data_IF_717638904483
#
_entry.id   IF_717638904483
#
_cell.length_a   1.000
_cell.length_b   1.000
_cell.length_c   1.000
_cell.angle_alpha   90.00
_cell.angle_beta   90.00
_cell.angle_gamma   90.00
#
_symmetry.space_group_name_H-M   'P 1'
#
loop_
_entity.id
_entity.type
_entity.pdbx_description
1 polymer ?
#
# COMPACT_ATOMS: atom_id res chain seq x y z
N UNK A 1 35.62 44.02 -23.35
CA UNK A 1 35.01 44.13 -22.17
C UNK A 1 33.13 43.99 -22.87
N UNK A 2 32.53 43.05 -21.70
CA UNK A 2 31.11 42.41 -21.84
C UNK A 2 30.83 41.44 -22.88
N UNK A 3 31.42 39.82 -22.36
CA UNK A 3 30.38 39.17 -22.67
C UNK A 3 30.68 37.44 -22.06
N UNK A 4 30.70 38.08 -20.76
CA UNK A 4 31.00 36.62 -19.90
C UNK A 4 29.98 36.94 -18.23
N UNK A 5 28.84 37.87 -18.82
CA UNK A 5 28.10 38.02 -17.70
C UNK A 5 26.55 37.14 -17.69
N UNK A 6 26.56 36.71 -19.01
CA UNK A 6 25.34 36.25 -19.74
C UNK A 6 24.87 34.30 -19.29
N UNK A 7 25.87 33.80 -18.52
CA UNK A 7 26.13 32.46 -18.71
C UNK A 7 25.87 31.98 -17.60
N UNK A 8 25.55 32.96 -16.21
CA UNK A 8 25.46 32.85 -15.23
C UNK A 8 23.67 32.76 -14.40
N UNK A 9 23.04 33.20 -15.58
CA UNK A 9 21.34 33.49 -14.66
C UNK A 9 20.53 32.14 -15.66
N UNK A 10 20.69 31.73 -16.42
CA UNK A 10 20.02 30.19 -16.94
C UNK A 10 20.28 28.73 -15.72
N UNK A 11 21.03 28.73 -15.02
CA UNK A 11 20.91 28.00 -14.12
C UNK A 11 20.41 27.85 -13.28
N UNK A 12 19.94 28.67 -12.49
CA UNK A 12 19.11 28.67 -11.22
C UNK A 12 17.73 28.19 -11.06
N UNK A 13 17.24 27.87 -12.38
CA UNK A 13 15.39 28.32 -12.72
C UNK A 13 15.60 26.26 -12.71
N UNK A 14 16.02 25.58 -12.60
CA UNK A 14 15.85 23.97 -12.85
C UNK A 14 15.74 23.26 -11.57
N UNK A 15 15.87 23.89 -9.79
CA UNK A 15 15.84 23.14 -8.82
C UNK A 15 14.38 23.42 -8.36
N UNK A 16 13.70 24.13 -8.80
CA UNK A 16 12.11 24.44 -8.16
C UNK A 16 10.84 23.22 -8.09
N UNK A 17 11.32 22.35 -8.81
CA UNK A 17 10.41 20.77 -9.04
C UNK A 17 10.15 19.72 -7.89
N UNK A 18 10.33 20.40 -6.49
CA UNK A 18 9.30 20.12 -5.26
C UNK A 18 8.44 19.91 -5.63
N UNK A 19 7.26 19.01 -6.50
CA UNK A 19 6.69 18.27 -6.30
C UNK A 19 5.70 18.25 -5.11
N UNK A 20 5.65 19.06 -4.41
CA UNK A 20 4.76 19.17 -3.26
C UNK A 20 3.13 19.10 -3.87
N UNK A 21 2.51 18.20 -4.04
CA UNK A 21 1.08 17.87 -4.37
C UNK A 21 0.23 18.18 -2.93
N UNK A 22 0.55 19.22 -2.06
CA UNK A 22 -0.71 19.26 -1.18
C UNK A 22 -1.99 19.76 -1.36
N UNK A 23 -2.56 18.46 -1.54
CA UNK A 23 -4.14 18.47 -1.67
C UNK A 23 -4.42 18.59 -0.18
N UNK A 24 -4.73 19.96 0.28
CA UNK A 24 -5.01 20.20 1.56
C UNK A 24 -6.71 20.42 1.54
N UNK A 25 -7.70 19.64 1.55
CA UNK A 25 -8.86 19.16 1.91
C UNK A 25 -9.28 18.36 3.29
N UNK A 26 -10.03 19.06 3.89
CA UNK A 26 -10.36 18.06 4.89
C UNK A 26 -11.18 17.01 4.49
N UNK A 27 -11.23 16.40 3.69
CA UNK A 27 -11.63 15.31 3.27
C UNK A 27 -10.73 13.76 2.75
N UNK A 28 -9.29 14.99 3.10
CA UNK A 28 -8.24 13.59 2.49
C UNK A 28 -7.97 13.09 3.43
N UNK A 29 -8.19 13.54 5.22
CA UNK A 29 -7.25 12.87 6.01
C UNK A 29 -7.62 11.77 6.06
N UNK A 30 -8.39 10.30 5.40
CA UNK A 30 -8.37 9.56 5.50
C UNK A 30 -7.39 8.81 4.45
N UNK A 31 -7.08 9.64 3.40
CA UNK A 31 -6.30 8.93 2.40
C UNK A 31 -4.83 9.29 2.62
N UNK A 32 -4.44 10.65 3.01
CA UNK A 32 -3.19 11.07 3.37
C UNK A 32 -2.79 10.35 4.82
N UNK A 33 -3.99 9.84 5.87
CA UNK A 33 -3.57 9.78 7.51
C UNK A 33 -2.57 8.60 6.68
N UNK A 34 -0.76 9.32 7.80
CA UNK A 34 0.13 8.19 7.34
C UNK A 34 -0.39 6.99 7.96
N UNK A 35 -0.44 6.16 7.18
CA UNK A 35 -0.62 4.23 7.48
C UNK A 35 1.37 3.94 8.40
N UNK A 36 2.06 4.32 8.44
CA UNK A 36 3.57 4.31 8.73
C UNK A 36 4.10 2.88 7.74
N UNK A 37 3.68 3.51 6.59
CA UNK A 37 4.15 2.48 5.54
C UNK A 37 4.64 2.83 3.92
N UNK A 38 5.54 2.92 4.18
CA UNK A 38 6.20 4.27 2.58
C UNK A 38 4.81 4.29 1.33
N UNK A 39 4.49 5.16 0.76
CA UNK A 39 3.79 5.18 -0.26
C UNK A 39 4.53 4.41 -1.58
N UNK A 40 3.66 4.18 -2.21
CA UNK A 40 4.31 3.05 -3.47
C UNK A 40 4.54 1.62 -3.25
N UNK A 41 4.85 1.33 -1.96
CA UNK A 41 5.45 -0.06 -1.77
C UNK A 41 4.50 -0.80 -2.22
N UNK A 42 4.69 -2.13 -2.52
CA UNK A 42 3.47 -3.48 -2.68
C UNK A 42 2.76 -3.60 -1.82
N UNK A 43 3.55 -3.22 -0.07
CA UNK A 43 3.05 -3.48 1.00
C UNK A 43 1.62 -2.62 1.06
N UNK A 44 2.38 -1.16 0.98
CA UNK A 44 1.43 -0.73 1.12
C UNK A 44 -0.36 -0.36 0.21
N UNK A 45 0.33 -1.08 -0.81
CA UNK A 45 -1.04 -1.27 -1.95
C UNK A 45 -1.92 -2.01 -1.14
N UNK A 46 -1.41 -3.21 -1.20
CA UNK A 46 -1.76 -4.45 -0.07
C UNK A 46 -2.61 -4.02 1.10
N UNK A 47 -2.15 -3.01 2.02
CA UNK A 47 -2.70 -2.83 3.17
C UNK A 47 -3.71 -1.89 3.53
N UNK A 48 -3.28 -1.19 2.28
CA UNK A 48 -4.72 -0.35 1.72
C UNK A 48 -6.11 -1.26 1.38
N UNK A 49 -5.91 -2.36 0.70
CA UNK A 49 -7.09 -3.13 0.57
C UNK A 49 -7.50 -4.01 1.43
N UNK A 50 -6.44 -4.77 2.10
CA UNK A 50 -6.91 -5.46 4.30
C UNK A 50 -7.35 -4.35 4.82
N UNK A 51 -7.09 -2.82 4.73
CA UNK A 51 -7.77 -2.17 5.64
C UNK A 51 -9.35 -1.48 5.24
N UNK A 52 -9.41 -2.00 3.63
CA UNK A 52 -10.71 -1.34 3.40
C UNK A 52 -11.85 -2.87 3.39
N UNK A 53 -11.17 -3.71 3.63
CA UNK A 53 -11.54 -5.10 3.11
C UNK A 53 -12.04 -6.14 4.64
N UNK A 54 -10.89 -6.28 5.10
CA UNK A 54 -11.04 -6.95 6.02
C UNK A 54 -10.66 -5.84 7.45
N UNK A 55 -10.11 -5.01 7.95
CA UNK A 55 -9.85 -4.49 9.74
C UNK A 55 -11.07 -4.36 9.91
N UNK A 56 -12.35 -4.03 9.44
CA UNK A 56 -13.94 -4.09 9.95
C UNK A 56 -13.74 -4.70 11.30
N UNK A 57 -13.15 -6.31 10.74
CA UNK A 57 -13.28 -7.43 11.79
C UNK A 57 -11.82 -7.73 12.36
N UNK A 58 -10.76 -7.01 11.46
CA UNK A 58 -9.33 -7.53 11.83
C UNK A 58 -8.54 -6.57 12.34
N UNK A 59 -8.90 -5.53 12.59
CA UNK A 59 -7.67 -4.48 13.17
C UNK A 59 -7.02 -4.21 14.14
N UNK A 60 -7.80 -4.95 15.69
CA UNK A 60 -7.19 -5.35 16.35
C UNK A 60 -5.77 -6.32 16.88
N UNK A 61 -6.12 -6.69 15.28
CA UNK A 61 -4.37 -7.30 15.25
C UNK A 61 -3.45 -6.86 14.12
N UNK A 62 -4.07 -6.57 12.72
CA UNK A 62 -3.35 -6.41 11.58
C UNK A 62 -3.10 -4.52 11.36
N UNK A 63 -3.77 -3.72 12.14
CA UNK A 63 -3.50 -2.26 12.15
C UNK A 63 -1.76 -2.08 12.35
N UNK A 64 -1.18 -3.07 13.29
CA UNK A 64 0.03 -2.71 13.98
C UNK A 64 1.15 -3.23 12.65
N UNK A 65 0.64 -3.88 11.79
CA UNK A 65 1.09 -5.07 10.95
C UNK A 65 2.07 -4.34 10.18
N UNK A 66 2.86 -2.90 9.82
CA UNK A 66 3.49 -2.11 9.38
C UNK A 66 4.63 -2.28 8.59
N UNK A 67 5.15 -3.54 8.51
CA UNK A 67 6.49 -4.27 8.18
C UNK A 67 5.83 -5.46 7.08
N UNK A 68 6.46 -5.65 5.98
CA UNK A 68 6.98 -7.66 5.76
C UNK A 68 6.85 -8.48 7.13
N UNK A 69 8.41 -7.99 7.57
CA UNK A 69 8.12 -9.19 8.85
C UNK A 69 7.23 -9.14 9.90
N UNK A 70 6.45 -8.51 10.16
CA UNK A 70 5.35 -8.41 10.94
C UNK A 70 4.42 -9.30 9.99
N UNK A 71 3.78 -9.05 9.14
CA UNK A 71 2.87 -10.00 8.17
C UNK A 71 3.35 -11.78 8.07
N UNK A 72 4.89 -12.18 7.74
CA UNK A 72 5.29 -12.75 7.78
C UNK A 72 5.27 -13.72 9.41
N UNK A 73 5.95 -12.95 10.55
CA UNK A 73 6.24 -13.54 12.13
C UNK A 73 4.79 -14.01 12.34
N UNK A 74 3.38 -13.06 11.90
CA UNK A 74 2.03 -13.35 12.44
C UNK A 74 1.44 -14.80 11.92
N UNK A 75 2.23 -15.35 10.25
CA UNK A 75 1.49 -16.79 9.64
C UNK A 75 0.60 -16.22 9.42
N UNK A 76 0.23 -15.00 8.78
CA UNK A 76 -1.04 -14.40 8.00
C UNK A 76 -0.20 -14.75 6.25
N UNK A 77 1.17 -14.93 6.30
CA UNK A 77 2.15 -14.76 4.97
C UNK A 77 3.14 -15.85 5.10
N UNK A 78 2.71 -16.50 3.89
CA UNK A 78 4.34 -17.53 4.15
C UNK A 78 4.97 -16.19 2.60
N UNK A 79 6.27 -15.98 2.77
CA UNK A 79 7.31 -15.46 1.99
C UNK A 79 7.48 -16.61 0.95
N UNK A 80 7.20 -15.12 -0.48
CA UNK A 80 7.57 -15.84 -1.42
C UNK A 80 6.08 -16.55 -2.16
N UNK A 81 4.92 -17.16 -1.17
CA UNK A 81 4.29 -17.98 -2.01
C UNK A 81 2.55 -17.48 -0.77
N UNK A 82 2.33 -16.67 -2.16
CA UNK A 82 1.02 -16.34 -1.84
C UNK A 82 -0.51 -17.48 -1.80
N UNK A 83 0.04 -18.51 -2.50
CA UNK A 83 -0.80 -20.20 -2.52
C UNK A 83 -0.64 -20.72 -1.28
N UNK A 84 0.14 -20.85 -0.76
CA UNK A 84 0.55 -20.89 1.12
C UNK A 84 0.49 -20.21 1.94
N UNK A 85 -0.24 -19.14 2.09
CA UNK A 85 -0.05 -18.25 2.68
C UNK A 85 -1.51 -17.78 3.60
N UNK A 86 -1.94 -17.91 4.91
CA UNK A 86 -3.52 -17.92 5.65
C UNK A 86 -4.65 -16.96 4.77
N UNK A 87 -3.68 -15.88 4.33
CA UNK A 87 -4.03 -14.57 3.53
C UNK A 87 -5.39 -14.95 2.68
N UNK A 88 -4.41 -15.81 1.85
CA UNK A 88 -5.12 -16.54 0.41
C UNK A 88 -6.26 -18.03 0.81
N UNK A 89 -5.89 -18.86 1.90
CA UNK A 89 -6.76 -19.43 1.70
C UNK A 89 -8.09 -19.41 2.76
N UNK A 90 -8.18 -18.28 3.04
CA UNK A 90 -9.33 -17.77 4.11
C UNK A 90 -10.70 -17.25 2.99
N UNK A 91 -9.98 -16.63 2.19
CA UNK A 91 -10.91 -15.85 1.24
C UNK A 91 -11.56 -16.70 0.59
N UNK A 92 -13.10 -16.42 0.64
CA UNK A 92 -14.49 -16.93 -0.65
C UNK A 92 -13.86 -17.73 -2.01
N UNK A 93 -12.69 -16.70 -2.54
CA UNK A 93 -12.20 -16.26 -3.97
C UNK A 93 -11.65 -17.96 -4.27
N UNK A 94 -11.42 -18.24 -2.93
CA UNK A 94 -10.20 -19.82 -3.27
C UNK A 94 -11.53 -20.75 -1.94
N UNK A 95 -12.37 -20.55 -2.19
CA UNK A 95 -12.51 -21.61 -1.22
C UNK A 95 -13.13 -21.50 0.35
N UNK A 96 -12.60 -20.59 0.66
CA UNK A 96 -12.62 -20.17 2.26
C UNK A 96 -13.89 -19.45 3.01
N UNK A 97 -14.03 -18.60 3.83
CA UNK A 97 -15.07 -18.76 4.27
C UNK A 97 -15.12 -16.60 4.63
N UNK A 98 -14.24 -16.12 4.16
CA UNK A 98 -13.49 -14.61 4.17
C UNK A 98 -13.94 -13.84 3.11
N UNK A 99 -14.35 -13.09 3.02
CA UNK A 99 -15.22 -11.50 4.24
C UNK A 99 -16.65 -12.58 4.74
N UNK A 100 -17.24 -12.79 5.63
CA UNK A 100 -18.25 -12.89 6.02
C UNK A 100 -19.61 -12.02 5.12
N UNK A 101 -20.53 -13.03 5.03
CA UNK A 101 -21.90 -12.02 4.40
C UNK A 101 -22.67 -10.96 5.24
N UNK A 102 -22.43 -9.73 4.70
CA UNK A 102 -22.89 -9.78 3.30
C UNK A 102 -21.39 -8.97 2.59
N UNK A 103 -20.58 -8.74 3.17
CA UNK A 103 -19.01 -8.35 2.57
C UNK A 103 -19.47 -8.84 0.87
N UNK A 104 -18.90 -8.21 0.26
CA UNK A 104 -18.30 -8.89 -1.35
C UNK A 104 -16.91 -9.11 -0.92
N UNK A 105 -16.94 -10.34 -1.79
CA UNK A 105 -15.40 -10.91 -2.24
C UNK A 105 -14.31 -10.00 -2.60
N UNK A 106 -13.36 -10.44 -2.97
CA UNK A 106 -12.27 -9.38 -3.53
C UNK A 106 -12.35 -9.09 -4.90
N UNK A 107 -12.14 -8.05 -5.70
CA UNK A 107 -11.68 -8.72 -7.16
C UNK A 107 -10.66 -9.09 -7.88
N UNK A 108 -10.85 -9.63 -8.48
CA UNK A 108 -9.53 -10.23 -9.21
C UNK A 108 -8.35 -8.95 -9.19
N UNK A 109 -8.59 -7.76 -9.82
CA UNK A 109 -7.23 -6.67 -9.64
C UNK A 109 -7.13 -6.91 -7.85
N UNK A 110 -8.04 -6.84 -7.07
CA UNK A 110 -7.17 -7.02 -5.59
C UNK A 110 -6.40 -7.24 -5.21
N UNK A 111 -7.27 -8.83 -5.23
CA UNK A 111 -6.75 -10.68 -5.43
C UNK A 111 -4.97 -10.05 -5.74
N UNK A 112 -4.98 -10.04 -7.41
CA UNK A 112 -3.83 -9.96 -7.94
C UNK A 112 -2.90 -8.96 -7.70
N UNK A 113 -3.53 -8.00 -6.89
CA UNK A 113 -2.04 -6.97 -5.61
C UNK A 113 -2.14 -7.69 -4.66
N UNK A 114 -2.74 -8.30 -4.15
CA UNK A 114 -2.33 -9.32 -2.98
C UNK A 114 -0.99 -10.47 -3.30
N UNK A 115 -1.26 -10.89 -4.16
CA UNK A 115 -1.00 -12.35 -4.81
C UNK A 115 0.82 -11.68 -5.11
N UNK A 116 0.82 -10.22 -5.86
CA UNK A 116 1.98 -9.89 -6.17
C UNK A 116 2.92 -9.14 -5.52
N UNK A 117 2.27 -8.91 -4.50
CA UNK A 117 3.10 -8.45 -2.95
C UNK A 117 3.74 -9.67 -2.53
N UNK A 118 2.92 -10.16 -1.97
CA UNK A 118 3.28 -12.12 -1.03
C UNK A 118 4.60 -12.45 -1.93
N UNK A 119 4.14 -13.25 -3.49
CA UNK A 119 5.09 -13.92 -4.21
C UNK A 119 6.65 -13.04 -4.55
N UNK A 120 5.92 -11.18 -3.99
CA UNK A 120 7.48 -10.55 -4.28
C UNK A 120 8.37 -10.49 -3.14
N UNK A 121 7.87 -11.25 -1.75
CA UNK A 121 8.31 -10.73 -0.74
C UNK A 121 9.69 -11.46 -0.64
#
# INVERSE_FOLDING_TARGET
MKKKFLLLFSLLVFLGSCGQDYNSNYNDRGTYADIGIPPGTPLYNSYKILQNKCFSCHAAKWQDFKTNQAWIDSGEVTKGSFDTSSIKTNLVNFGGSMPLPPNASLTDAEVETLRSWVNGL
#
